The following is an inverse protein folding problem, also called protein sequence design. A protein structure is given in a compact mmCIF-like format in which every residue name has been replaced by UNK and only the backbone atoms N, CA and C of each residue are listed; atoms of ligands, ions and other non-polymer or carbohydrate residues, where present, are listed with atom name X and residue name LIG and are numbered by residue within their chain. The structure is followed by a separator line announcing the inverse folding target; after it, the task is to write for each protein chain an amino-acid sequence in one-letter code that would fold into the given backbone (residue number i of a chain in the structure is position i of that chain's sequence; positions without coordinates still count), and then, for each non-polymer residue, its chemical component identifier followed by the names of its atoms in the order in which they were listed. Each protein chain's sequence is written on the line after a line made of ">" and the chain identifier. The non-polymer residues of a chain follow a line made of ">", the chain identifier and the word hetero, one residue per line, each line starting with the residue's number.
data_IF_173196260313
#
_entry.id   IF_173196260313
#
_cell.length_a   1.000
_cell.length_b   1.000
_cell.length_c   1.000
_cell.angle_alpha   90.00
_cell.angle_beta   90.00
_cell.angle_gamma   90.00
#
_symmetry.space_group_name_H-M   'P 1'
#
loop_
_entity.id
_entity.type
_entity.pdbx_description
1 polymer ?
#
# COMPACT_ATOMS: atom_id res chain seq x y z
N UNK A 1 -21.80 -45.70 16.42
CA UNK A 1 -21.81 -44.76 15.38
C UNK A 1 -20.81 -43.82 15.82
N UNK A 2 -19.92 -43.01 15.92
CA UNK A 2 -19.38 -41.90 16.02
C UNK A 2 -19.51 -41.26 14.89
N UNK A 3 -19.93 -39.91 14.35
CA UNK A 3 -20.37 -38.95 13.12
C UNK A 3 -18.90 -38.52 13.64
N UNK A 4 -18.61 -38.29 12.40
CA UNK A 4 -17.31 -37.87 11.79
C UNK A 4 -17.46 -36.36 12.04
N UNK A 5 -17.07 -35.73 12.99
CA UNK A 5 -16.93 -34.25 12.95
C UNK A 5 -16.37 -33.34 11.41
N UNK A 6 -17.25 -32.38 10.87
CA UNK A 6 -16.51 -32.50 9.73
C UNK A 6 -15.81 -31.14 9.75
N UNK A 7 -14.60 -31.51 10.48
CA UNK A 7 -13.54 -30.30 10.44
C UNK A 7 -13.04 -30.18 9.07
N UNK A 8 -13.33 -29.88 7.69
CA UNK A 8 -13.15 -29.90 6.59
C UNK A 8 -13.70 -28.94 5.72
N UNK A 9 -13.90 -27.93 6.29
CA UNK A 9 -14.65 -26.76 5.97
C UNK A 9 -13.49 -25.81 6.18
N UNK A 10 -12.55 -26.24 5.55
CA UNK A 10 -11.02 -25.13 4.87
C UNK A 10 -11.43 -25.37 3.28
N UNK A 11 -12.42 -25.01 3.02
CA UNK A 11 -12.28 -25.37 1.63
C UNK A 11 -12.59 -23.68 1.20
N UNK A 12 -11.10 -23.20 0.96
CA UNK A 12 -11.06 -22.09 0.03
C UNK A 12 -11.57 -22.59 -1.31
N UNK A 13 -13.29 -22.15 -1.72
CA UNK A 13 -13.47 -22.19 -2.97
C UNK A 13 -13.18 -20.60 -3.51
N UNK A 14 -11.82 -21.13 -4.45
CA UNK A 14 -11.30 -20.51 -5.32
C UNK A 14 -12.29 -20.88 -6.51
N UNK A 15 -13.18 -21.04 -7.00
CA UNK A 15 -14.11 -20.78 -7.93
C UNK A 15 -14.07 -19.64 -8.87
N UNK A 16 -13.46 -19.33 -9.62
CA UNK A 16 -13.30 -18.12 -10.19
C UNK A 16 -12.89 -17.00 -9.51
N UNK A 17 -11.96 -17.30 -8.81
CA UNK A 17 -10.60 -15.65 -8.70
C UNK A 17 -10.08 -15.63 -9.94
N UNK A 18 -10.61 -15.06 -10.80
CA UNK A 18 -10.11 -14.12 -11.65
C UNK A 18 -8.48 -13.57 -11.32
N UNK A 19 -7.47 -14.01 -11.65
CA UNK A 19 -6.12 -13.49 -10.60
C UNK A 19 -6.31 -11.93 -10.67
N UNK A 20 -6.46 -11.72 -9.52
CA UNK A 20 -6.34 -9.92 -9.11
C UNK A 20 -4.66 -10.21 -9.08
N UNK A 21 -4.49 -9.30 -9.95
CA UNK A 21 -3.01 -9.06 -9.88
C UNK A 21 -2.33 -9.35 -8.53
N UNK A 22 -1.67 -9.80 -8.36
CA UNK A 22 -1.23 -10.32 -6.33
C UNK A 22 -0.21 -9.28 -6.51
N UNK A 23 0.47 -8.63 -7.50
CA UNK A 23 1.62 -7.78 -7.06
C UNK A 23 0.28 -6.46 -6.79
N UNK A 24 -0.48 -5.85 -7.81
CA UNK A 24 -1.42 -4.76 -7.14
C UNK A 24 -1.95 -4.95 -5.71
N UNK A 25 -2.72 -6.15 -5.82
CA UNK A 25 -3.04 -6.26 -4.09
C UNK A 25 -2.04 -6.28 -2.97
N UNK A 26 -0.88 -6.59 -3.14
CA UNK A 26 0.11 -6.15 -2.41
C UNK A 26 0.61 -5.24 -2.09
N UNK A 27 0.18 -4.50 -3.20
CA UNK A 27 1.01 -3.01 -3.13
C UNK A 27 0.29 -2.30 -2.45
N UNK A 28 -1.06 -2.24 -2.88
CA UNK A 28 -2.76 -1.52 -2.19
C UNK A 28 -2.25 -1.59 -0.53
N UNK A 29 -2.01 -3.14 -0.25
CA UNK A 29 -1.92 -3.17 1.62
C UNK A 29 -0.68 -2.63 1.60
N UNK A 30 0.85 -2.57 0.96
CA UNK A 30 1.65 -1.87 1.77
C UNK A 30 1.80 -0.31 1.74
N UNK A 31 0.68 0.18 1.06
CA UNK A 31 0.19 1.70 0.85
C UNK A 31 -0.91 2.29 2.38
N UNK A 32 -1.82 0.93 2.27
CA UNK A 32 -2.57 1.07 3.28
C UNK A 32 -2.16 1.61 4.92
N UNK A 33 -1.34 0.39 4.85
CA UNK A 33 -0.51 -0.36 6.27
C UNK A 33 0.84 0.69 6.75
N UNK A 34 1.34 0.87 6.22
CA UNK A 34 2.53 1.25 6.15
C UNK A 34 2.65 2.33 5.21
N UNK A 35 2.98 2.91 4.28
CA UNK A 35 3.11 4.11 3.06
C UNK A 35 2.41 5.28 3.51
N UNK A 36 0.80 4.97 3.73
CA UNK A 36 0.27 6.02 3.89
C UNK A 36 0.07 6.70 5.63
N UNK A 37 0.08 5.19 5.99
CA UNK A 37 -0.10 5.77 7.73
C UNK A 37 1.20 6.28 8.04
N UNK A 38 2.39 6.32 7.27
CA UNK A 38 3.70 6.62 7.88
C UNK A 38 4.07 8.14 7.26
N UNK A 39 3.34 8.59 6.07
CA UNK A 39 3.45 10.24 5.48
C UNK A 39 2.70 10.26 6.27
N UNK A 40 1.53 10.31 6.62
CA UNK A 40 0.17 10.71 7.67
C UNK A 40 1.12 11.43 9.02
N UNK A 41 1.68 10.34 9.61
CA UNK A 41 2.53 10.73 10.94
C UNK A 41 3.05 11.65 11.04
N UNK A 42 3.79 11.62 9.96
CA UNK A 42 5.09 13.07 9.50
C UNK A 42 4.37 14.43 9.38
N UNK A 43 3.05 14.42 8.89
CA UNK A 43 2.11 15.67 8.49
C UNK A 43 3.12 15.63 7.18
N UNK A 44 3.06 15.10 6.36
CA UNK A 44 3.54 15.58 4.72
C UNK A 44 2.12 14.96 3.94
N UNK A 45 1.29 14.18 4.29
CA UNK A 45 0.14 13.95 3.67
C UNK A 45 -1.03 13.96 5.10
N UNK A 46 -2.41 14.00 4.39
CA UNK A 46 -3.57 13.81 5.40
C UNK A 46 -4.23 12.64 4.50
N UNK A 47 -4.84 11.61 5.11
CA UNK A 47 -5.27 10.59 4.15
C UNK A 47 -6.56 9.97 4.63
N UNK A 48 -7.73 10.47 3.84
CA UNK A 48 -8.90 10.08 4.07
C UNK A 48 -9.21 8.76 3.81
N UNK A 49 -9.28 7.40 5.02
CA UNK A 49 -8.93 6.00 4.78
C UNK A 49 -10.63 6.02 4.26
N UNK A 50 -11.52 6.62 4.57
CA UNK A 50 -13.20 6.41 4.09
C UNK A 50 -13.49 7.02 2.76
N UNK A 51 -12.33 8.02 2.16
CA UNK A 51 -12.69 8.47 0.90
C UNK A 51 -11.64 7.47 -0.29
N UNK A 52 -10.93 7.32 0.14
CA UNK A 52 -9.35 6.86 -0.12
C UNK A 52 -8.65 7.53 -0.78
N UNK A 53 -8.70 8.90 -0.28
CA UNK A 53 -8.42 10.32 -0.81
C UNK A 53 -6.87 10.53 -0.01
N UNK A 54 -5.52 11.13 -1.01
CA UNK A 54 -5.20 11.68 -0.09
C UNK A 54 -4.37 13.26 -0.26
N UNK A 55 -4.63 13.85 0.32
CA UNK A 55 -4.34 15.10 -0.03
C UNK A 55 -3.28 15.72 0.87
N UNK A 56 -2.54 17.32 0.91
CA UNK A 56 -1.62 17.68 1.31
C UNK A 56 -1.68 17.81 2.68
N UNK A 57 -0.89 17.03 3.76
CA UNK A 57 -0.43 17.50 5.19
C UNK A 57 0.16 19.19 5.13
N UNK A 58 0.41 19.35 6.46
CA UNK A 58 0.87 20.35 6.92
C UNK A 58 2.30 20.60 6.51
N UNK A 59 3.29 19.63 6.66
CA UNK A 59 4.43 19.89 6.27
C UNK A 59 5.08 19.18 4.94
N UNK A 60 3.99 19.31 4.10
CA UNK A 60 4.14 18.81 2.65
C UNK A 60 5.33 19.50 1.57
N UNK A 61 5.65 20.87 2.24
CA UNK A 61 6.55 21.77 1.58
C UNK A 61 7.59 21.49 1.97
N UNK A 62 7.79 20.96 3.45
CA UNK A 62 9.26 21.00 3.91
C UNK A 62 10.05 19.95 2.94
N UNK A 63 9.33 18.80 2.31
CA UNK A 63 9.88 17.49 2.21
C UNK A 63 10.09 17.46 0.28
N UNK A 64 9.07 18.57 -0.22
CA UNK A 64 8.47 18.86 -1.30
C UNK A 64 10.44 19.37 -2.22
N UNK A 65 10.82 19.91 -1.70
CA UNK A 65 12.30 20.29 -2.45
C UNK A 65 13.09 19.28 -2.60
N UNK A 66 13.31 18.29 -1.70
CA UNK A 66 14.19 17.15 -2.10
C UNK A 66 13.31 16.24 -3.03
N UNK A 67 12.24 15.89 -2.92
CA UNK A 67 11.41 15.10 -3.92
C UNK A 67 11.91 15.82 -5.38
N UNK A 68 11.64 17.14 -5.33
CA UNK A 68 11.71 17.30 -6.43
C UNK A 68 13.24 17.56 -7.27
N UNK A 69 14.16 17.75 -6.47
CA UNK A 69 15.44 17.19 -6.80
C UNK A 69 15.96 15.59 -6.87
N UNK A 70 15.06 14.87 -6.58
CA UNK A 70 15.04 13.23 -6.56
C UNK A 70 15.01 13.21 -8.17
N UNK A 71 13.09 13.62 -8.51
CA UNK A 71 12.70 13.66 -9.88
C UNK A 71 13.56 14.27 -11.05
N UNK A 72 14.22 15.73 -10.69
CA UNK A 72 15.07 16.06 -11.58
C UNK A 72 16.16 15.29 -12.21
N UNK A 73 16.99 14.52 -10.99
CA UNK A 73 17.97 13.53 -11.00
C UNK A 73 18.36 12.06 -11.10
N UNK A 74 16.70 11.60 -11.12
CA UNK A 74 16.14 10.55 -11.34
C UNK A 74 17.62 9.49 -12.11
N UNK A 75 17.93 9.97 -13.26
CA UNK A 75 19.27 9.32 -14.29
C UNK A 75 20.29 8.98 -13.16
N UNK A 76 20.69 9.75 -12.36
CA UNK A 76 21.65 9.76 -11.44
C UNK A 76 21.50 8.91 -10.51
N UNK A 77 20.45 8.30 -9.83
CA UNK A 77 20.23 7.84 -8.29
C UNK A 77 20.87 6.21 -8.58
N UNK A 78 21.26 6.13 -7.51
CA UNK A 78 22.01 4.89 -7.52
C UNK A 78 20.99 3.46 -7.99
N UNK A 79 21.38 2.66 -8.67
CA UNK A 79 20.12 1.68 -8.91
C UNK A 79 19.45 0.51 -7.79
N UNK A 80 20.34 1.31 -6.77
CA UNK A 80 19.94 0.32 -5.25
C UNK A 80 18.66 0.79 -4.82
N UNK A 81 18.28 1.93 -5.24
CA UNK A 81 17.11 3.18 -4.90
C UNK A 81 15.68 2.84 -5.57
N UNK A 82 16.01 2.27 -6.77
CA UNK A 82 14.71 2.36 -7.97
C UNK A 82 14.08 0.69 -7.69
#
# INVERSE_FOLDING_TARGET
>A
MLSHNPEDESKLYTGDIETVDTEATRLLIEMEHTHLPLLEDYGFINWDRDNHEVTKGPKFDDIRPLLEMIETHQDELPEDWL
#
